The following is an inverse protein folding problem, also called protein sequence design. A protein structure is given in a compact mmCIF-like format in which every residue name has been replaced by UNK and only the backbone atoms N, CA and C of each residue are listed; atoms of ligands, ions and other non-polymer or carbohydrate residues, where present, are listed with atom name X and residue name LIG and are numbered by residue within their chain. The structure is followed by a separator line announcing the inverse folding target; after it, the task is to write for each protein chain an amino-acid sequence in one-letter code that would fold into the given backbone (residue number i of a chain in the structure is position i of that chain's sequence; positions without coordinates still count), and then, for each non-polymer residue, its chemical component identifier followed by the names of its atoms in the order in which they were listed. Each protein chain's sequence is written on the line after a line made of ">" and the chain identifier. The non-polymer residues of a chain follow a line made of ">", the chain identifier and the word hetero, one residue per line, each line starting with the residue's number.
data_IF_958253151056
#
_entry.id   IF_958253151056
#
_cell.length_a   1.000
_cell.length_b   1.000
_cell.length_c   1.000
_cell.angle_alpha   90.00
_cell.angle_beta   90.00
_cell.angle_gamma   90.00
#
_symmetry.space_group_name_H-M   'P 1'
#
loop_
_entity.id
_entity.type
_entity.pdbx_description
1 polymer ?
#
# COMPACT_ATOMS: atom_id res chain seq x y z
N UNK A 1 -14.47 25.50 -21.71
CA UNK A 1 -15.32 25.98 -20.12
C UNK A 1 -16.22 24.78 -20.12
N UNK A 2 -16.21 24.27 -18.84
CA UNK A 2 -16.88 22.81 -18.65
C UNK A 2 -18.10 23.52 -17.89
N UNK A 3 -18.66 22.68 -18.33
CA UNK A 3 -20.18 23.30 -17.13
C UNK A 3 -20.68 22.74 -16.17
N UNK A 4 -19.84 23.36 -15.72
CA UNK A 4 -19.97 22.91 -13.55
C UNK A 4 -21.44 22.75 -13.74
N UNK A 5 -21.57 21.42 -13.11
CA UNK A 5 -22.56 20.52 -12.87
C UNK A 5 -22.74 20.94 -11.39
N UNK A 6 -23.64 21.92 -11.33
CA UNK A 6 -24.36 21.97 -9.83
C UNK A 6 -24.42 21.53 -9.09
N UNK A 7 -24.90 20.35 -9.13
CA UNK A 7 -25.76 18.94 -8.72
C UNK A 7 -24.50 18.48 -8.55
N UNK A 8 -23.61 18.25 -9.13
CA UNK A 8 -22.58 16.89 -9.19
C UNK A 8 -21.40 18.33 -8.15
N UNK A 9 -21.62 19.33 -7.62
CA UNK A 9 -20.85 19.99 -7.05
C UNK A 9 -21.30 20.64 -5.51
N UNK A 10 -23.02 19.97 -5.48
CA UNK A 10 -23.63 20.12 -4.08
C UNK A 10 -23.06 18.66 -3.08
N UNK A 11 -23.28 17.77 -4.35
CA UNK A 11 -23.15 16.25 -3.63
C UNK A 11 -21.72 15.86 -2.87
N UNK A 12 -20.75 16.23 -4.03
CA UNK A 12 -19.07 16.03 -3.86
C UNK A 12 -18.82 17.44 -2.41
N UNK A 13 -19.59 18.29 -2.12
CA UNK A 13 -19.26 19.09 -0.90
C UNK A 13 -20.10 17.73 0.46
N UNK A 14 -21.01 17.84 0.17
CA UNK A 14 -21.63 16.99 1.38
C UNK A 14 -20.92 15.43 1.09
N UNK A 15 -20.38 14.81 0.37
CA UNK A 15 -19.43 13.47 0.66
C UNK A 15 -18.18 13.96 1.26
N UNK A 16 -17.13 15.39 0.92
CA UNK A 16 -16.17 15.64 1.88
C UNK A 16 -16.34 15.99 3.31
N UNK A 17 -18.04 16.85 3.05
CA UNK A 17 -18.11 16.88 4.75
C UNK A 17 -18.60 15.87 5.67
N UNK A 18 -18.56 14.70 4.76
CA UNK A 18 -18.81 13.11 5.50
C UNK A 18 -17.36 12.59 5.62
N UNK A 19 -16.43 13.06 4.98
CA UNK A 19 -14.84 12.35 5.05
C UNK A 19 -14.85 11.00 4.03
N UNK A 20 -16.30 11.22 2.92
CA UNK A 20 -16.54 9.79 1.96
C UNK A 20 -15.59 10.15 0.65
N UNK A 21 -14.90 8.94 0.04
CA UNK A 21 -14.35 9.29 -1.16
C UNK A 21 -15.23 10.19 -2.45
N UNK A 22 -14.68 11.25 -3.26
CA UNK A 22 -15.76 12.02 -3.76
C UNK A 22 -15.26 11.15 -5.52
N UNK A 23 -15.90 10.75 -6.45
CA UNK A 23 -15.91 10.05 -7.32
C UNK A 23 -15.49 10.99 -8.33
N UNK A 24 -14.46 10.93 -9.27
CA UNK A 24 -13.60 11.63 -10.38
C UNK A 24 -13.10 12.69 -9.64
N UNK A 25 -12.50 12.61 -8.16
CA UNK A 25 -11.44 13.48 -7.76
C UNK A 25 -10.61 12.29 -6.84
N UNK A 26 -9.49 12.34 -7.26
CA UNK A 26 -8.25 11.76 -6.69
C UNK A 26 -8.27 11.85 -4.73
N UNK A 27 -8.22 10.66 -4.56
CA UNK A 27 -8.53 10.48 -3.02
C UNK A 27 -6.99 10.39 -2.38
N UNK A 28 -6.75 11.55 -1.54
CA UNK A 28 -5.36 11.75 -1.15
C UNK A 28 -4.89 10.55 -0.02
N UNK A 29 -5.45 10.14 1.04
CA UNK A 29 -5.42 8.67 1.28
C UNK A 29 -4.85 7.28 0.27
N UNK A 30 -5.73 7.41 -0.92
CA UNK A 30 -5.43 6.52 -1.64
C UNK A 30 -4.08 6.83 -2.31
N UNK A 31 -4.10 8.52 -2.58
CA UNK A 31 -2.70 8.81 -3.16
C UNK A 31 -1.22 8.09 -1.81
N UNK A 32 -1.20 8.52 -0.88
CA UNK A 32 -0.52 8.28 0.25
C UNK A 32 -0.08 6.99 0.28
N UNK A 33 -1.35 5.71 0.12
CA UNK A 33 -0.78 4.17 0.37
C UNK A 33 -0.19 3.83 -1.30
N UNK A 34 -0.65 4.52 -2.55
CA UNK A 34 0.09 3.90 -3.71
C UNK A 34 1.14 4.67 -3.90
N UNK A 35 1.58 5.48 -2.97
CA UNK A 35 3.20 6.17 -3.66
C UNK A 35 4.16 5.04 -3.40
N UNK A 36 5.37 5.44 -4.09
CA UNK A 36 6.15 5.23 -4.25
C UNK A 36 7.35 4.95 -2.82
N UNK A 37 6.73 5.73 -1.89
CA UNK A 37 7.42 5.34 -0.26
C UNK A 37 6.57 4.92 0.22
N UNK A 38 5.23 4.35 0.07
CA UNK A 38 4.33 3.66 0.77
C UNK A 38 4.99 2.00 0.13
N UNK A 39 5.37 1.88 -0.78
CA UNK A 39 5.86 0.55 -1.94
C UNK A 39 6.99 0.22 -1.03
N UNK A 40 7.95 1.21 -0.94
CA UNK A 40 9.45 1.11 0.12
C UNK A 40 9.41 0.81 1.21
N UNK A 41 8.64 1.12 1.73
CA UNK A 41 8.02 0.49 3.33
C UNK A 41 7.64 -0.67 3.42
N UNK A 42 6.47 -0.48 2.67
CA UNK A 42 6.15 -2.08 2.65
C UNK A 42 6.86 -3.58 2.36
N UNK A 43 7.88 -3.08 1.59
CA UNK A 43 8.67 -4.24 1.06
C UNK A 43 10.25 -4.43 1.64
N UNK A 44 10.32 -3.10 3.01
CA UNK A 44 11.15 -3.54 3.61
C UNK A 44 10.58 -4.45 4.95
N UNK A 45 9.54 -4.28 4.82
CA UNK A 45 8.74 -4.92 6.42
C UNK A 45 8.92 -6.12 6.11
N UNK A 46 8.77 -6.82 4.61
CA UNK A 46 8.09 -7.94 3.84
C UNK A 46 9.90 -8.67 4.05
N UNK A 47 10.98 -7.89 3.97
CA UNK A 47 11.94 -8.27 3.73
C UNK A 47 12.69 -8.61 5.14
N UNK A 48 12.37 -7.60 5.93
CA UNK A 48 12.58 -7.87 7.29
C UNK A 48 11.82 -9.13 8.07
N UNK A 49 10.64 -9.62 7.53
CA UNK A 49 10.26 -10.90 7.77
C UNK A 49 10.72 -11.98 7.19
N UNK A 50 11.15 -11.98 6.18
CA UNK A 50 11.58 -13.33 5.36
C UNK A 50 13.20 -13.40 5.90
N UNK A 51 13.92 -12.26 6.35
CA UNK A 51 15.18 -12.66 6.75
C UNK A 51 15.58 -13.75 7.90
N UNK A 52 14.87 -14.09 9.15
CA UNK A 52 15.18 -15.17 9.75
C UNK A 52 14.60 -15.99 9.05
N UNK A 53 13.41 -16.56 8.47
CA UNK A 53 13.19 -17.45 7.44
C UNK A 53 14.50 -18.17 6.45
N UNK A 54 14.90 -16.93 6.13
CA UNK A 54 16.37 -17.75 5.32
C UNK A 54 17.27 -18.50 6.04
N UNK A 55 17.88 -17.89 7.06
CA UNK A 55 18.90 -18.75 8.18
C UNK A 55 18.17 -19.94 8.27
N UNK A 56 16.94 -20.14 8.99
CA UNK A 56 16.26 -21.71 9.37
C UNK A 56 16.91 -22.77 8.21
N UNK A 57 16.45 -22.11 6.82
CA UNK A 57 16.46 -22.70 5.65
C UNK A 57 17.85 -22.89 5.47
N UNK A 58 18.96 -22.37 5.44
CA UNK A 58 20.21 -22.76 5.12
C UNK A 58 20.93 -23.97 6.34
N UNK A 59 20.56 -23.72 7.95
CA UNK A 59 20.84 -24.52 9.05
C UNK A 59 20.52 -25.75 8.93
N UNK A 60 19.17 -26.08 8.22
CA UNK A 60 18.60 -27.39 7.11
C UNK A 60 19.12 -27.85 6.37
N UNK A 61 20.06 -27.07 5.24
CA UNK A 61 20.45 -27.65 4.49
C UNK A 61 21.71 -27.69 4.83
N UNK A 62 22.82 -27.23 5.54
CA UNK A 62 23.65 -27.26 5.96
C UNK A 62 24.31 -28.59 6.83
N UNK A 63 22.96 -28.97 7.58
CA UNK A 63 23.20 -30.04 8.24
C UNK A 63 23.00 -31.28 7.74
N UNK A 64 22.49 -31.20 6.57
CA UNK A 64 22.00 -32.56 5.19
C UNK A 64 23.28 -32.14 4.47
N UNK A 65 24.51 -31.79 4.94
CA UNK A 65 25.75 -31.44 4.03
C UNK A 65 26.71 -32.32 4.85
N UNK A 66 26.35 -32.15 6.05
CA UNK A 66 27.29 -32.32 7.06
C UNK A 66 27.84 -33.52 7.88
N UNK A 67 26.63 -34.34 7.10
CA UNK A 67 26.40 -36.24 7.13
C UNK A 67 26.95 -36.55 6.58
N UNK A 68 28.17 -37.10 6.13
CA UNK A 68 28.34 -38.26 5.10
C UNK A 68 30.06 -38.37 5.08
#
# INVERSE_FOLDING_TARGET
>A
MEARTPLYSELAAQWTARGATVPGVPDPEWQRLVSYEALLVEVESVLRDLRPHRAETRLLSGRAAAGT
#
